data_IF_016361321728
#
_entry.id   IF_016361321728
#
_cell.length_a   1.000
_cell.length_b   1.000
_cell.length_c   1.000
_cell.angle_alpha   90.00
_cell.angle_beta   90.00
_cell.angle_gamma   90.00
#
_symmetry.space_group_name_H-M   'P 1'
#
loop_
_entity.id
_entity.type
_entity.pdbx_description
1 polymer ?
#
# COMPACT_ATOMS: atom_id res chain seq x y z
N UNK A 1 45.29 28.10 -19.49
CA UNK A 1 44.28 28.60 -19.67
C UNK A 1 42.91 27.40 -19.64
N UNK A 2 43.37 26.21 -18.97
CA UNK A 2 42.01 25.15 -19.16
C UNK A 2 41.64 24.88 -17.41
N UNK A 3 42.17 25.75 -16.52
CA UNK A 3 41.69 25.43 -15.15
C UNK A 3 40.72 26.39 -14.42
N UNK A 4 40.08 27.41 -15.66
CA UNK A 4 39.09 28.31 -14.74
C UNK A 4 37.47 27.76 -15.04
N UNK A 5 37.77 27.14 -15.95
CA UNK A 5 36.15 26.16 -16.14
C UNK A 5 35.98 25.75 -15.25
N UNK A 6 36.78 24.99 -14.56
CA UNK A 6 36.57 23.42 -13.35
C UNK A 6 35.99 23.83 -12.26
N UNK A 7 35.58 25.34 -11.60
CA UNK A 7 35.32 25.80 -10.59
C UNK A 7 33.86 26.03 -10.92
N UNK A 8 33.09 26.54 -11.97
CA UNK A 8 31.67 26.39 -12.18
C UNK A 8 31.26 25.11 -12.08
N UNK A 9 32.01 23.98 -12.59
CA UNK A 9 31.16 22.78 -12.63
C UNK A 9 30.93 21.91 -11.63
N UNK A 10 32.09 22.30 -10.72
CA UNK A 10 32.28 21.76 -9.69
C UNK A 10 31.29 22.02 -8.59
N UNK A 11 30.63 23.44 -8.68
CA UNK A 11 29.43 24.11 -7.78
C UNK A 11 28.37 23.36 -8.47
N UNK A 12 27.88 22.98 -9.71
CA UNK A 12 26.70 22.43 -10.10
C UNK A 12 26.45 20.76 -9.61
N UNK A 13 27.57 20.32 -8.90
CA UNK A 13 27.89 18.70 -8.93
C UNK A 13 27.56 18.63 -7.07
N UNK A 14 27.46 19.93 -6.96
CA UNK A 14 27.21 20.08 -5.13
C UNK A 14 25.69 20.67 -4.60
N UNK A 15 24.68 21.08 -5.90
CA UNK A 15 22.93 20.44 -5.14
C UNK A 15 22.96 19.28 -4.51
N UNK A 16 22.91 19.15 -3.12
CA UNK A 16 22.06 18.36 -3.06
C UNK A 16 20.46 17.86 -3.48
N UNK A 17 20.24 17.12 -4.00
CA UNK A 17 19.57 16.56 -4.65
C UNK A 17 18.28 16.61 -3.16
N UNK A 18 17.32 17.71 -2.77
CA UNK A 18 16.13 17.67 -1.79
C UNK A 18 15.41 16.50 -2.11
N UNK A 19 15.77 15.06 -2.15
CA UNK A 19 14.88 14.24 -2.24
C UNK A 19 13.71 14.63 -1.00
N UNK A 20 12.70 15.42 -1.42
CA UNK A 20 11.61 15.51 -0.20
C UNK A 20 11.25 13.99 0.12
N UNK A 21 11.14 13.48 0.80
CA UNK A 21 10.40 12.58 1.09
C UNK A 21 9.26 13.21 1.64
N UNK A 22 8.13 12.97 0.55
CA UNK A 22 6.77 13.77 0.65
C UNK A 22 6.26 11.85 1.30
N UNK A 23 6.13 12.60 3.05
CA UNK A 23 5.13 12.00 4.15
C UNK A 23 3.79 11.91 3.80
N UNK A 24 3.16 10.45 3.22
CA UNK A 24 1.68 10.65 2.91
C UNK A 24 1.47 10.76 4.46
N UNK A 25 0.32 11.68 4.44
CA UNK A 25 -0.05 11.98 6.26
C UNK A 25 -1.53 11.14 5.81
N UNK A 26 -1.65 10.02 6.03
CA UNK A 26 -3.09 9.53 5.54
C UNK A 26 -3.73 9.81 7.17
N UNK A 27 -4.91 10.05 6.97
CA UNK A 27 -6.02 10.52 8.28
C UNK A 27 -6.78 9.36 7.92
N UNK A 28 -7.02 8.55 9.22
CA UNK A 28 -7.94 7.50 9.33
C UNK A 28 -9.36 7.87 8.76
N UNK A 29 -9.93 9.35 8.95
CA UNK A 29 -11.22 9.70 8.08
C UNK A 29 -11.04 9.48 6.80
N UNK A 30 -9.74 9.73 5.89
CA UNK A 30 -9.85 9.85 4.73
C UNK A 30 -9.98 8.39 4.32
N UNK A 31 -9.98 7.34 4.77
CA UNK A 31 -10.53 5.65 4.65
C UNK A 31 -11.60 5.86 4.00
N UNK A 32 -11.58 5.19 2.43
CA UNK A 32 -12.66 4.77 2.24
C UNK A 32 -13.60 3.65 2.54
N UNK A 33 -14.48 3.95 3.04
CA UNK A 33 -15.25 3.07 4.05
C UNK A 33 -16.22 2.03 2.67
N UNK A 34 -16.54 0.89 2.84
CA UNK A 34 -17.66 0.08 2.06
C UNK A 34 -18.26 -0.41 2.89
N UNK A 35 -19.72 -0.82 2.98
CA UNK A 35 -21.01 -1.53 3.44
C UNK A 35 -20.44 -2.76 3.04
N UNK A 36 -21.29 -4.30 3.30
CA UNK A 36 -21.11 -5.62 3.22
C UNK A 36 -22.21 -5.57 2.12
N UNK A 37 -23.31 -4.68 1.86
CA UNK A 37 -23.36 -4.77 0.04
C UNK A 37 -22.94 -4.12 -0.88
N UNK A 38 -22.55 -2.83 -0.35
CA UNK A 38 -21.49 -2.39 -1.66
C UNK A 38 -20.09 -3.21 -1.75
N UNK A 39 -19.40 -4.15 -1.07
CA UNK A 39 -18.47 -5.29 -1.07
C UNK A 39 -18.96 -6.25 -2.52
N UNK A 40 -20.40 -6.67 -1.79
CA UNK A 40 -20.66 -7.37 -2.96
C UNK A 40 -21.05 -6.78 -3.90
N UNK A 41 -22.05 -6.18 -4.65
CA UNK A 41 -22.17 -5.35 -5.45
C UNK A 41 -21.17 -5.36 -6.22
N UNK A 42 -19.62 -4.98 -5.74
CA UNK A 42 -18.85 -5.05 -6.26
C UNK A 42 -17.48 -5.83 -6.73
N UNK A 43 -18.22 -7.18 -6.07
CA UNK A 43 -17.54 -8.58 -6.27
C UNK A 43 -18.10 -8.90 -7.47
N UNK A 44 -19.69 -8.33 -7.82
CA UNK A 44 -20.33 -8.22 -9.35
C UNK A 44 -19.95 -7.70 -10.77
N UNK A 45 -19.34 -6.70 -10.53
CA UNK A 45 -19.21 -5.50 -11.28
C UNK A 45 -17.41 -5.88 -11.68
N UNK A 46 -16.44 -5.92 -10.61
CA UNK A 46 -15.11 -6.42 -11.00
C UNK A 46 -14.41 -7.71 -10.10
N UNK A 47 -13.28 -7.84 -10.58
CA UNK A 47 -12.01 -8.54 -9.85
C UNK A 47 -11.46 -8.26 -8.33
N UNK A 48 -12.37 -8.29 -7.57
CA UNK A 48 -11.56 -8.19 -6.00
C UNK A 48 -11.01 -8.88 -5.44
N UNK A 49 -9.68 -7.83 -4.63
CA UNK A 49 -8.88 -8.85 -4.02
C UNK A 49 -9.28 -8.52 -2.35
N UNK A 50 -9.95 -9.74 -1.77
CA UNK A 50 -9.96 -9.28 0.09
C UNK A 50 -8.74 -9.57 0.54
N UNK A 51 -8.10 -8.78 1.72
CA UNK A 51 -7.48 -8.94 2.40
C UNK A 51 -8.11 -8.80 3.65
N UNK A 52 -7.09 -9.83 4.51
CA UNK A 52 -8.02 -10.08 5.95
C UNK A 52 -6.67 -9.52 6.44
N UNK A 53 -6.83 -8.39 7.50
CA UNK A 53 -5.46 -7.62 8.60
C UNK A 53 -5.50 -8.36 9.73
N UNK A 54 -6.83 -8.66 10.20
CA UNK A 54 -6.91 -9.52 11.63
C UNK A 54 -4.93 -9.52 12.00
N UNK A 55 -4.75 -9.45 13.26
CA UNK A 55 -4.02 -10.27 13.84
C UNK A 55 -3.90 -11.96 14.28
N UNK A 56 -2.51 -12.62 14.65
CA UNK A 56 -2.76 -13.43 14.88
C UNK A 56 -4.00 -14.31 15.61
N UNK A 57 -4.35 -13.64 16.51
CA UNK A 57 -4.84 -13.91 17.54
C UNK A 57 -6.24 -13.56 17.58
N UNK A 58 -6.34 -12.56 17.05
CA UNK A 58 -8.00 -12.08 16.10
C UNK A 58 -8.64 -13.28 15.37
N UNK A 59 -7.38 -13.39 14.22
CA UNK A 59 -7.99 -14.44 13.23
C UNK A 59 -8.01 -16.04 13.49
N UNK A 60 -7.28 -16.49 14.85
CA UNK A 60 -8.02 -17.19 15.27
C UNK A 60 -8.95 -17.76 16.09
N UNK A 61 -9.43 -16.56 16.76
CA UNK A 61 -10.24 -16.47 17.62
C UNK A 61 -12.26 -16.46 16.73
N UNK A 62 -12.02 -15.91 15.21
CA UNK A 62 -12.84 -15.83 14.60
C UNK A 62 -13.35 -16.72 14.28
N UNK A 63 -15.25 -16.68 14.64
CA UNK A 63 -15.84 -17.30 14.18
C UNK A 63 -16.24 -17.63 12.73
N UNK A 64 -16.18 -16.61 11.93
CA UNK A 64 -16.69 -15.71 10.53
C UNK A 64 -15.26 -15.52 9.83
N UNK A 65 -14.99 -15.81 8.65
CA UNK A 65 -14.16 -15.60 7.49
C UNK A 65 -14.59 -15.12 6.36
N UNK A 66 -13.95 -14.12 5.83
CA UNK A 66 -14.50 -13.98 4.08
C UNK A 66 -13.80 -15.28 3.30
N UNK A 67 -14.30 -16.19 2.57
CA UNK A 67 -14.05 -17.11 1.64
C UNK A 67 -13.48 -16.85 0.40
N UNK A 68 -11.96 -17.01 0.36
CA UNK A 68 -11.02 -16.48 -0.93
C UNK A 68 -10.77 -15.57 0.00
N UNK A 69 -10.12 -14.57 1.32
CA UNK A 69 -9.38 -13.72 1.64
C UNK A 69 -8.40 -14.14 1.74
N UNK A 70 -7.39 -13.56 1.42
CA UNK A 70 -6.01 -13.26 1.18
C UNK A 70 -5.51 -12.86 2.78
N UNK A 71 -5.14 -13.75 4.08
CA UNK A 71 -4.45 -13.29 4.65
C UNK A 71 -2.89 -12.81 4.94
N UNK A 72 -2.87 -11.48 5.22
CA UNK A 72 -1.59 -10.65 5.50
C UNK A 72 -1.48 -10.64 6.92
N UNK A 73 -0.67 -11.43 7.56
CA UNK A 73 -0.21 -11.16 8.93
C UNK A 73 1.44 -10.75 9.19
N UNK A 74 1.70 -10.46 8.66
CA UNK A 74 3.75 -9.98 8.36
C UNK A 74 3.58 -8.97 7.39
N UNK A 75 4.91 -8.76 7.78
CA UNK A 75 4.95 -7.27 6.85
C UNK A 75 6.28 -7.88 5.25
N UNK A 76 6.61 -9.08 5.48
CA UNK A 76 7.35 -9.93 4.53
C UNK A 76 6.08 -10.41 3.18
N UNK A 77 4.87 -11.07 4.07
CA UNK A 77 3.75 -11.30 3.23
C UNK A 77 2.88 -9.75 2.48
N UNK A 78 3.16 -8.50 2.83
CA UNK A 78 2.96 -7.48 2.31
C UNK A 78 3.49 -7.12 1.33
N UNK A 79 5.17 -7.35 1.04
CA UNK A 79 5.96 -7.04 0.19
C UNK A 79 5.88 -8.13 -1.13
N UNK A 80 5.58 -9.16 -0.87
CA UNK A 80 4.87 -10.11 -1.61
C UNK A 80 3.62 -9.95 -2.78
N UNK A 81 3.08 -9.56 -1.41
CA UNK A 81 1.38 -9.22 -1.91
C UNK A 81 1.33 -8.10 -3.08
N UNK A 82 2.21 -7.52 -2.76
CA UNK A 82 2.66 -6.34 -3.35
C UNK A 82 3.35 -6.45 -5.14
N UNK A 83 4.06 -7.58 -5.39
CA UNK A 83 4.76 -8.29 -6.40
C UNK A 83 3.51 -8.40 -7.16
N UNK A 84 2.45 -9.52 -6.36
CA UNK A 84 1.58 -10.46 -6.64
C UNK A 84 0.43 -9.60 -7.55
N UNK A 85 0.05 -8.80 -6.86
CA UNK A 85 -1.27 -8.23 -7.11
C UNK A 85 -0.97 -6.41 -7.35
N UNK A 86 -0.39 -6.25 -8.34
CA UNK A 86 -0.32 -4.53 -9.23
C UNK A 86 -1.66 -3.62 -8.70
N UNK A 87 -1.36 -2.39 -8.82
CA UNK A 87 -2.66 -1.38 -8.01
C UNK A 87 -3.85 -0.95 -8.81
N UNK A 88 -3.65 -1.90 -9.83
CA UNK A 88 -4.47 -1.85 -10.86
C UNK A 88 -6.03 -2.65 -10.30
N UNK A 89 -6.27 -3.72 -9.53
CA UNK A 89 -7.31 -4.61 -8.80
C UNK A 89 -7.97 -3.79 -7.75
N UNK A 90 -8.67 -3.90 -7.56
CA UNK A 90 -9.60 -3.41 -6.36
C UNK A 90 -9.15 -4.09 -5.27
N UNK A 91 -8.73 -3.26 -4.22
CA UNK A 91 -8.27 -4.24 -2.91
C UNK A 91 -9.34 -4.25 -1.78
N UNK A 92 -9.48 -4.71 -0.79
CA UNK A 92 -10.08 -4.59 -0.11
C UNK A 92 -10.07 -4.93 1.25
N UNK A 93 -9.37 -4.45 2.31
CA UNK A 93 -9.12 -4.84 3.64
C UNK A 93 -9.91 -4.78 4.79
N UNK A 94 -10.50 -5.53 5.31
CA UNK A 94 -10.81 -6.04 6.86
C UNK A 94 -10.14 -6.27 7.67
N UNK A 95 -10.10 -5.99 8.99
CA UNK A 95 -9.96 -5.69 10.40
C UNK A 95 -11.21 -6.01 11.33
N UNK A 96 -10.83 -6.30 12.84
CA UNK A 96 -11.70 -6.52 14.12
C UNK A 96 -11.78 -5.09 14.02
#
# INVERSE_FOLDING_TARGET
MKKLYLIPLLLILLLPTLAAAVEVKVSIDDLKRITITQLKQLQQSEQVVIVDARSPAQWLRATEKIPGAIRLASYDEIAKFKEEFPVEQAIVIYCT
#
